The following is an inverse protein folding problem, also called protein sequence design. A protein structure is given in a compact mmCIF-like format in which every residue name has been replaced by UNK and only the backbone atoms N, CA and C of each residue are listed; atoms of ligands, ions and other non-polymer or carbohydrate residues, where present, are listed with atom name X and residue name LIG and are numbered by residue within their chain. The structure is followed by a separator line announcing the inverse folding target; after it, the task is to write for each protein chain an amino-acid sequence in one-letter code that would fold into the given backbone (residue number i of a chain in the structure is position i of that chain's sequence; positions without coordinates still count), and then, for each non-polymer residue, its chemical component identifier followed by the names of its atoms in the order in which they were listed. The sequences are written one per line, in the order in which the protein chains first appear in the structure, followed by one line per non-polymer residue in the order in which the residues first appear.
data_IF_111837350703
#
_entry.id   IF_111837350703
#
_cell.length_a   1.000
_cell.length_b   1.000
_cell.length_c   1.000
_cell.angle_alpha   90.00
_cell.angle_beta   90.00
_cell.angle_gamma   90.00
#
_symmetry.space_group_name_H-M   'P 1'
#
loop_
_entity.id
_entity.type
_entity.pdbx_description
1 polymer ?
#
# COMPACT_ATOMS: atom_id res chain seq x y z
N UNK A 1 -5.52 17.66 -24.00
CA UNK A 1 -4.22 17.27 -22.76
C UNK A 1 -3.30 15.69 -22.91
N UNK A 2 -2.10 16.08 -23.14
CA UNK A 2 -1.27 14.80 -23.16
C UNK A 2 -1.42 14.55 -21.77
N UNK A 3 -1.80 12.87 -21.12
CA UNK A 3 -1.51 12.57 -20.11
C UNK A 3 -0.26 11.71 -19.21
N UNK A 4 0.73 12.75 -18.55
CA UNK A 4 2.35 12.22 -18.63
C UNK A 4 2.19 11.41 -17.42
N UNK A 5 2.76 9.97 -17.88
CA UNK A 5 2.28 9.08 -16.30
C UNK A 5 3.83 9.65 -15.81
N UNK A 6 2.74 9.20 -14.60
CA UNK A 6 3.67 9.87 -13.07
C UNK A 6 4.11 8.38 -13.09
N UNK A 7 5.52 8.32 -13.17
CA UNK A 7 6.02 6.69 -12.85
C UNK A 7 7.63 7.34 -11.80
N UNK A 8 7.52 6.42 -10.97
CA UNK A 8 8.99 6.47 -9.91
C UNK A 8 9.68 5.51 -10.80
N UNK A 9 10.83 5.60 -10.36
CA UNK A 9 11.96 4.76 -10.52
C UNK A 9 11.54 2.85 -9.93
N UNK A 10 11.99 2.16 -10.80
CA UNK A 10 11.87 0.63 -9.86
C UNK A 10 12.72 1.01 -8.90
N UNK A 11 11.83 -0.03 -7.28
CA UNK A 11 12.95 0.22 -6.44
C UNK A 11 12.11 -1.33 -5.56
N UNK A 12 12.79 -1.68 -4.56
CA UNK A 12 12.53 -2.73 -3.98
C UNK A 12 11.55 -3.13 -2.78
N UNK A 13 10.69 -3.77 -2.92
CA UNK A 13 9.65 -3.77 -1.88
C UNK A 13 9.73 -4.93 -1.06
N UNK A 14 9.55 -5.35 0.13
CA UNK A 14 9.32 -6.35 1.31
C UNK A 14 8.03 -6.64 1.49
N UNK A 15 7.23 -8.01 1.57
CA UNK A 15 6.51 -8.44 1.84
C UNK A 15 6.16 -9.66 2.89
N UNK A 16 5.34 -8.87 4.01
CA UNK A 16 5.73 -9.83 5.03
C UNK A 16 4.73 -11.09 5.22
N UNK A 17 4.72 -12.47 5.44
CA UNK A 17 4.03 -13.51 4.94
C UNK A 17 4.36 -14.38 5.64
N UNK A 18 3.85 -15.86 5.72
CA UNK A 18 3.89 -17.03 6.10
C UNK A 18 4.64 -17.69 5.67
N UNK A 19 5.74 -18.55 6.00
CA UNK A 19 6.91 -19.12 5.44
C UNK A 19 6.66 -19.98 4.12
N UNK A 20 5.56 -20.80 4.73
CA UNK A 20 4.84 -21.64 3.62
C UNK A 20 4.73 -20.79 2.38
N UNK A 21 3.86 -20.23 2.85
CA UNK A 21 3.35 -18.96 1.43
C UNK A 21 5.02 -18.13 0.40
N UNK A 22 5.72 -18.03 1.51
CA UNK A 22 7.14 -17.43 0.40
C UNK A 22 7.52 -18.48 -0.03
N UNK A 23 8.14 -19.70 0.43
CA UNK A 23 8.61 -21.05 -0.11
C UNK A 23 7.54 -21.09 -1.51
N UNK A 24 6.38 -20.82 -1.60
CA UNK A 24 5.48 -21.09 -2.83
C UNK A 24 5.92 -20.27 -3.75
N UNK A 25 5.87 -18.86 -3.40
CA UNK A 25 6.11 -17.92 -3.71
C UNK A 25 7.64 -17.86 -4.74
N UNK A 26 9.00 -18.31 -3.99
CA UNK A 26 9.97 -18.66 -4.83
C UNK A 26 10.07 -19.54 -5.35
N UNK A 27 9.61 -20.63 -5.16
CA UNK A 27 9.42 -21.89 -6.32
C UNK A 27 8.84 -21.66 -7.76
N UNK A 28 8.16 -20.25 -7.95
CA UNK A 28 7.26 -20.06 -8.79
C UNK A 28 5.92 -20.91 -8.89
N UNK A 29 5.60 -21.32 -7.97
CA UNK A 29 4.09 -22.39 -7.49
C UNK A 29 2.60 -21.25 -7.04
N UNK A 30 3.40 -19.83 -6.71
CA UNK A 30 2.26 -18.98 -6.23
C UNK A 30 2.26 -17.59 -6.63
N UNK A 31 1.72 -16.89 -6.43
CA UNK A 31 1.85 -14.97 -6.19
C UNK A 31 1.16 -14.83 -4.95
N UNK A 32 2.05 -13.79 -4.58
CA UNK A 32 1.28 -12.67 -3.09
C UNK A 32 -0.19 -12.35 -3.76
N UNK A 33 -0.71 -12.33 -2.35
CA UNK A 33 -2.28 -12.38 -2.51
C UNK A 33 -2.91 -10.95 -2.96
N UNK A 34 -3.72 -10.54 -3.60
CA UNK A 34 -4.23 -8.93 -3.47
C UNK A 34 -4.97 -9.22 -2.53
N UNK A 35 -4.38 -7.68 -1.33
CA UNK A 35 -5.84 -7.35 -0.19
C UNK A 35 -6.83 -7.04 -0.79
N UNK A 36 -8.13 -7.09 -0.55
CA UNK A 36 -9.43 -6.66 -1.06
C UNK A 36 -10.20 -5.77 0.12
N UNK A 37 -9.67 -5.83 1.22
CA UNK A 37 -9.84 -5.43 2.50
C UNK A 37 -10.39 -3.76 2.52
N UNK A 38 -11.73 -3.57 2.60
CA UNK A 38 -12.26 -2.25 2.84
C UNK A 38 -11.76 -1.50 3.63
N UNK A 39 -10.64 -1.26 4.54
CA UNK A 39 -9.93 -0.73 5.27
C UNK A 39 -8.31 -0.60 5.26
N UNK A 40 -7.83 -1.04 4.54
CA UNK A 40 -6.71 -0.98 3.83
C UNK A 40 -6.19 0.55 3.10
N UNK A 41 -4.98 1.12 3.68
CA UNK A 41 -4.52 2.74 3.64
C UNK A 41 -4.98 2.57 2.26
N UNK A 42 -3.92 2.15 0.89
CA UNK A 42 -3.51 2.32 -0.48
C UNK A 42 -4.76 1.86 -1.09
N UNK A 43 -6.04 1.19 -0.78
CA UNK A 43 -6.90 0.99 -1.54
C UNK A 43 -7.21 -0.49 -2.10
N UNK A 44 -7.14 -1.31 -2.44
CA UNK A 44 -7.02 -2.78 -2.80
C UNK A 44 -5.20 -3.48 -3.58
N UNK A 45 -4.71 -4.26 -3.33
CA UNK A 45 -3.59 -4.54 -3.93
C UNK A 45 -2.91 -5.65 -3.24
N UNK A 46 -1.41 -5.73 -3.42
CA UNK A 46 -0.32 -6.13 -2.91
C UNK A 46 0.26 -5.48 -2.74
N UNK A 47 0.57 -5.80 -0.81
CA UNK A 47 1.26 -5.17 -0.20
C UNK A 47 2.83 -4.83 -0.10
N UNK A 48 3.79 -4.25 -0.45
CA UNK A 48 5.09 -4.01 0.13
C UNK A 48 5.14 -2.94 0.99
N UNK A 49 6.46 -2.55 1.66
CA UNK A 49 7.43 -1.83 2.68
C UNK A 49 8.42 -1.94 2.00
N UNK A 50 8.64 -0.55 1.44
CA UNK A 50 9.46 0.02 0.16
C UNK A 50 10.67 0.31 0.75
N UNK A 51 11.52 -0.56 0.83
CA UNK A 51 13.27 -0.94 0.89
C UNK A 51 13.18 -1.14 2.46
N UNK A 52 12.50 -1.68 3.25
CA UNK A 52 12.29 -1.81 4.82
C UNK A 52 12.06 -3.16 4.65
N UNK A 53 13.06 -3.91 4.79
CA UNK A 53 12.72 -5.49 5.23
C UNK A 53 12.47 -5.35 7.34
N UNK A 54 12.98 -5.02 7.22
CA UNK A 54 13.02 -4.76 9.16
C UNK A 54 11.22 -4.93 9.01
N UNK A 55 10.81 -3.39 8.48
CA UNK A 55 9.12 -3.13 8.90
C UNK A 55 8.66 -3.98 8.48
N UNK A 56 8.44 -5.33 7.47
CA UNK A 56 8.01 -6.35 6.94
C UNK A 56 8.06 -7.50 7.74
N UNK A 57 8.95 -7.52 8.39
CA UNK A 57 9.54 -8.82 9.54
C UNK A 57 8.26 -8.70 10.62
N UNK A 58 8.90 -7.46 11.27
CA UNK A 58 8.59 -7.16 12.37
C UNK A 58 6.82 -6.64 12.34
N UNK A 59 6.23 -6.49 11.02
CA UNK A 59 4.75 -6.55 11.04
C UNK A 59 4.39 -7.60 10.90
N UNK A 60 5.08 -8.73 9.98
CA UNK A 60 4.56 -10.16 9.94
C UNK A 60 4.81 -11.00 11.46
N UNK A 61 5.60 -10.63 12.18
CA UNK A 61 6.15 -11.00 13.94
C UNK A 61 4.51 -10.56 14.29
N UNK A 62 4.03 -9.29 14.14
CA UNK A 62 2.98 -8.55 15.29
C UNK A 62 1.88 -9.33 14.61
N UNK A 63 1.69 -10.23 13.49
CA UNK A 63 0.74 -10.67 12.93
C UNK A 63 -0.12 -11.96 13.51
N UNK A 64 -0.89 -11.93 14.64
CA UNK A 64 -0.66 -13.60 15.26
C UNK A 64 -1.51 -14.10 14.08
N UNK A 65 -2.10 -14.11 12.68
CA UNK A 65 -2.46 -14.96 11.83
C UNK A 65 -1.36 -15.64 11.27
N UNK A 66 -0.19 -15.35 11.17
CA UNK A 66 1.25 -15.83 10.70
C UNK A 66 1.66 -16.14 11.73
N UNK A 67 2.07 -17.21 11.64
CA UNK A 67 2.68 -18.32 12.68
C UNK A 67 4.07 -19.09 12.21
N UNK A 68 5.02 -18.77 11.49
CA UNK A 68 5.78 -18.50 11.25
C UNK A 68 6.37 -17.61 10.27
N UNK A 69 6.44 -16.11 10.87
CA UNK A 69 6.93 -14.71 10.12
C UNK A 69 8.41 -14.88 8.99
N UNK A 70 7.76 -14.77 7.89
CA UNK A 70 8.85 -14.34 6.86
C UNK A 70 8.80 -13.61 5.91
N UNK A 71 9.74 -12.80 5.15
CA UNK A 71 9.79 -11.90 4.42
C UNK A 71 10.00 -12.16 3.08
N UNK A 72 8.85 -11.75 1.54
CA UNK A 72 9.34 -11.88 0.68
C UNK A 72 10.05 -10.70 0.22
N UNK A 73 11.06 -10.64 -0.93
CA UNK A 73 11.55 -9.72 -1.40
C UNK A 73 11.21 -9.78 -2.82
N UNK A 74 10.86 -8.48 -3.32
CA UNK A 74 10.34 -7.76 -4.90
C UNK A 74 10.83 -6.49 -5.47
N UNK A 75 11.40 -6.89 -6.91
CA UNK A 75 12.06 -6.01 -7.41
C UNK A 75 10.61 -5.16 -8.50
N UNK A 76 10.17 -4.28 -7.77
CA UNK A 76 9.04 -3.89 -8.72
C UNK A 76 9.26 -2.61 -9.63
N UNK A 77 8.74 -2.59 -10.65
CA UNK A 77 8.67 -1.26 -11.60
C UNK A 77 6.84 -0.59 -11.44
N UNK A 78 6.85 0.29 -10.66
CA UNK A 78 5.66 1.26 -9.84
C UNK A 78 4.48 1.12 -11.43
N UNK A 79 5.39 1.14 -12.52
CA UNK A 79 4.81 1.94 -13.95
C UNK A 79 3.85 3.23 -13.79
N UNK A 80 2.44 3.31 -14.21
CA UNK A 80 1.74 4.90 -13.54
C UNK A 80 1.08 4.65 -12.18
N UNK A 81 1.94 5.20 -11.28
CA UNK A 81 1.61 5.41 -10.40
C UNK A 81 0.60 6.53 -9.64
N UNK A 82 -0.16 5.90 -8.82
CA UNK A 82 -0.54 7.44 -7.67
C UNK A 82 0.04 7.32 -6.75
N UNK A 83 1.67 8.36 -7.06
CA UNK A 83 2.56 8.81 -5.77
C UNK A 83 1.01 9.63 -4.79
N UNK A 84 0.90 9.49 -3.46
CA UNK A 84 0.86 10.38 -2.55
C UNK A 84 1.27 11.50 -2.10
N UNK A 85 2.23 11.39 -2.43
CA UNK A 85 3.69 12.22 -2.07
C UNK A 85 4.08 13.75 -3.11
N UNK A 86 3.30 12.84 -4.46
CA UNK A 86 3.08 14.16 -5.00
C UNK A 86 2.17 15.23 -4.95
N UNK A 87 2.61 16.61 -5.34
CA UNK A 87 1.52 17.10 -5.26
C UNK A 87 0.68 17.63 -5.64
N UNK A 88 0.71 17.27 -6.78
CA UNK A 88 -0.50 17.11 -7.62
C UNK A 88 -1.53 16.34 -7.59
N UNK A 89 -1.34 15.03 -6.58
CA UNK A 89 -2.28 13.91 -6.93
C UNK A 89 -3.29 14.37 -6.44
N UNK A 90 -2.93 15.53 -4.60
CA UNK A 90 -4.20 15.84 -4.06
C UNK A 90 -5.45 16.57 -4.69
N UNK A 91 -5.28 16.67 -5.90
CA UNK A 91 -6.47 17.18 -6.49
C UNK A 91 -7.44 15.93 -7.10
N UNK A 92 -7.00 15.00 -7.54
CA UNK A 92 -7.02 13.87 -8.21
C UNK A 92 -8.06 13.31 -6.96
N UNK A 93 -7.44 13.43 -5.81
CA UNK A 93 -8.28 12.71 -4.49
C UNK A 93 -9.07 13.42 -4.09
N UNK A 94 -9.48 14.74 -3.90
CA UNK A 94 -10.31 15.57 -3.63
C UNK A 94 -11.69 15.66 -4.54
N UNK A 95 -11.20 15.32 -5.87
CA UNK A 95 -12.62 15.25 -6.68
C UNK A 95 -13.10 14.05 -7.10
N UNK A 96 -12.16 13.04 -6.85
CA UNK A 96 -12.87 11.17 -5.97
C UNK A 96 -13.51 11.41 -5.24
N UNK A 97 -13.00 12.06 -3.65
CA UNK A 97 -14.04 11.78 -2.91
C UNK A 97 -15.31 12.53 -2.99
N UNK A 98 -15.25 13.95 -3.87
CA UNK A 98 -16.37 14.71 -4.02
C UNK A 98 -17.80 13.98 -4.60
N UNK A 99 -17.11 13.38 -5.55
CA UNK A 99 -18.27 12.72 -6.49
C UNK A 99 -18.31 11.15 -6.03
N UNK A 100 -17.64 10.88 -4.92
CA UNK A 100 -18.09 9.33 -4.07
C UNK A 100 -19.22 9.83 -3.04
N UNK A 101 -19.35 10.53 -2.39
CA UNK A 101 -20.00 11.43 -1.59
C UNK A 101 -21.71 11.02 -2.72
N UNK A 102 -21.35 12.47 -3.90
CA UNK A 102 -22.90 12.91 -4.39
C UNK A 102 -23.24 11.04 -4.81
N UNK A 103 -22.31 10.07 -5.10
CA UNK A 103 -22.56 8.70 -5.51
C UNK A 103 -23.39 8.13 -4.30
N UNK A 104 -22.68 7.88 -3.00
CA UNK A 104 -23.56 7.86 -1.91
C UNK A 104 -24.46 8.14 -1.25
N UNK A 105 -24.64 9.49 -1.57
CA UNK A 105 -26.02 10.46 -1.17
C UNK A 105 -26.87 9.77 -1.98
N UNK A 106 -27.02 10.12 -3.30
CA UNK A 106 -27.91 9.50 -4.48
C UNK A 106 -28.64 7.62 -4.08
N UNK A 107 -27.44 7.05 -3.77
CA UNK A 107 -27.82 5.85 -3.46
C UNK A 107 -28.18 5.42 -1.97
N UNK A 108 -28.68 6.74 -1.39
CA UNK A 108 -29.06 6.15 0.29
C UNK A 108 -28.23 5.51 0.84
N UNK A 109 -26.99 5.53 0.79
CA UNK A 109 -25.68 4.53 1.65
C UNK A 109 -25.32 5.49 2.26
N UNK A 110 -24.25 5.23 3.58
CA UNK A 110 -23.92 5.54 4.35
C UNK A 110 -22.10 5.69 4.04
N UNK A 111 -22.14 6.92 4.12
CA UNK A 111 -19.99 7.28 3.67
C UNK A 111 -19.05 6.28 5.11
N UNK A 112 -18.76 5.89 4.45
CA UNK A 112 -17.63 5.09 5.25
C UNK A 112 -16.88 6.17 6.39
N UNK A 113 -16.01 6.23 6.82
CA UNK A 113 -14.88 6.95 8.24
C UNK A 113 -14.18 5.93 8.62
N UNK A 114 -13.08 6.92 8.58
CA UNK A 114 -11.96 5.71 8.94
C UNK A 114 -11.56 6.01 10.87
N UNK A 115 -11.56 4.84 11.33
CA UNK A 115 -11.63 4.37 12.48
C UNK A 115 -10.26 4.01 13.42
N UNK A 116 -10.46 3.62 14.45
CA UNK A 116 -9.37 3.07 15.33
C UNK A 116 -8.34 4.10 15.14
N UNK A 117 -8.13 4.97 16.35
CA UNK A 117 -6.96 6.00 16.23
C UNK A 117 -5.90 5.75 17.10
N UNK A 118 -5.15 5.02 17.10
CA UNK A 118 -3.82 4.53 18.09
C UNK A 118 -2.52 5.48 17.86
N UNK A 119 -2.27 5.85 19.19
CA UNK A 119 -0.88 6.50 18.78
C UNK A 119 -1.16 7.82 17.93
N UNK A 120 -2.19 8.66 17.73
CA UNK A 120 -2.76 9.88 17.03
C UNK A 120 -2.58 9.28 15.65
N UNK A 121 -2.43 7.79 15.35
CA UNK A 121 -2.65 7.84 13.92
C UNK A 121 -3.94 6.61 13.84
N UNK A 122 -4.45 6.56 12.58
CA UNK A 122 -5.77 6.03 12.38
C UNK A 122 -5.46 4.70 11.47
N UNK A 123 -5.87 3.44 12.20
CA UNK A 123 -4.82 2.26 11.86
C UNK A 123 -5.96 1.48 11.07
N UNK A 124 -7.59 1.49 11.10
CA UNK A 124 -8.73 1.08 10.04
C UNK A 124 -9.11 2.42 9.05
N UNK A 125 -9.10 2.22 8.13
CA UNK A 125 -8.51 3.40 6.51
C UNK A 125 -9.84 3.44 6.13
N UNK A 126 -11.13 2.62 6.44
CA UNK A 126 -12.27 2.81 5.33
C UNK A 126 -12.42 3.95 4.23
N UNK A 127 -12.37 4.69 4.62
CA UNK A 127 -12.91 6.39 4.21
C UNK A 127 -11.52 6.82 2.88
N UNK A 128 -10.45 6.62 3.20
CA UNK A 128 -9.13 6.28 2.80
C UNK A 128 -9.13 5.55 1.50
N UNK A 129 -9.13 4.28 1.64
CA UNK A 129 -9.56 3.24 1.17
C UNK A 129 -10.30 3.38 0.26
N UNK A 130 -11.67 3.45 0.70
CA UNK A 130 -12.56 3.57 -0.76
C UNK A 130 -12.42 5.13 -1.17
N UNK A 131 -12.01 6.27 -1.41
CA UNK A 131 -11.67 6.97 -2.13
C UNK A 131 -10.48 6.85 -3.32
N UNK A 132 -9.51 5.94 -2.70
CA UNK A 132 -8.19 5.55 -3.35
C UNK A 132 -9.23 4.54 -4.71
N UNK A 133 -9.98 3.38 -4.11
CA UNK A 133 -10.40 2.09 -5.18
C UNK A 133 -11.30 3.86 -6.06
N UNK A 134 -12.44 4.15 -5.57
CA UNK A 134 -13.53 5.13 -6.55
C UNK A 134 -12.28 6.04 -7.28
N UNK A 135 -10.96 6.16 -7.00
CA UNK A 135 -10.26 7.43 -8.24
C UNK A 135 -9.28 5.94 -9.50
N UNK A 136 -9.41 4.57 -9.20
CA UNK A 136 -9.23 3.70 -9.97
C UNK A 136 -10.88 3.21 -10.91
N UNK A 137 -11.69 3.58 -10.43
CA UNK A 137 -12.91 3.52 -11.11
C UNK A 137 -13.22 4.58 -11.84
N UNK A 138 -13.29 5.66 -11.49
CA UNK A 138 -13.05 6.94 -12.32
C UNK A 138 -12.84 6.97 -13.38
N UNK A 139 -11.00 6.55 -13.23
CA UNK A 139 -10.28 7.01 -14.47
C UNK A 139 -10.41 5.20 -15.01
N UNK A 140 -11.15 4.53 -15.07
CA UNK A 140 -11.93 3.35 -15.98
C UNK A 140 -12.98 4.42 -16.55
N UNK A 141 -14.44 4.81 -15.81
CA UNK A 141 -15.00 5.33 -16.73
C UNK A 141 -14.59 6.95 -17.42
N UNK A 142 -13.53 7.29 -17.20
CA UNK A 142 -13.08 8.47 -18.43
C UNK A 142 -11.99 8.09 -19.22
N UNK A 143 -11.48 6.96 -19.16
CA UNK A 143 -10.89 5.68 -20.16
C UNK A 143 -9.28 6.83 -20.19
N UNK A 144 -9.19 7.08 -18.74
CA UNK A 144 -7.59 7.72 -18.71
C UNK A 144 -6.82 6.52 -18.26
N UNK A 145 -5.30 6.20 -18.49
CA UNK A 145 -4.72 5.25 -18.15
C UNK A 145 -4.75 4.80 -16.55
N UNK A 146 -5.25 3.49 -16.45
CA UNK A 146 -4.86 3.21 -14.75
C UNK A 146 -3.75 3.30 -14.39
N UNK A 147 -3.72 3.31 -12.81
CA UNK A 147 -2.70 3.06 -11.71
C UNK A 147 -2.47 1.36 -11.92
N UNK A 148 -1.01 1.44 -11.61
CA UNK A 148 -0.33 0.43 -11.80
C UNK A 148 -0.03 0.07 -10.16
N UNK A 149 0.15 0.97 -9.25
CA UNK A 149 0.48 1.18 -7.96
C UNK A 149 -0.32 2.17 -7.56
N UNK A 150 -0.08 1.98 -5.99
CA UNK A 150 -0.42 3.33 -4.90
C UNK A 150 0.84 3.43 -4.01
N UNK A 151 1.57 4.65 -3.82
CA UNK A 151 2.81 4.79 -3.18
C UNK A 151 2.37 6.03 -2.36
N UNK A 152 2.77 5.52 -0.81
CA UNK A 152 2.63 6.55 0.48
C UNK A 152 3.22 6.35 1.63
N UNK A 153 3.84 7.54 1.73
CA UNK A 153 3.81 7.26 3.55
C UNK A 153 3.31 7.26 4.51
N UNK A 154 3.36 6.26 5.29
CA UNK A 154 2.68 5.90 6.37
C UNK A 154 3.60 6.55 7.84
N UNK A 155 2.92 7.86 8.74
CA UNK A 155 3.11 8.30 9.60
C UNK A 155 2.68 7.35 11.14
N UNK A 156 3.21 6.46 11.12
CA UNK A 156 2.68 5.25 12.39
C UNK A 156 3.98 5.09 13.77
N UNK A 157 3.28 5.06 14.83
CA UNK A 157 3.64 4.78 16.12
C UNK A 157 3.65 5.68 17.19
N UNK A 158 4.04 6.30 18.24
CA UNK A 158 4.68 7.31 19.30
C UNK A 158 5.86 8.17 18.63
N UNK A 159 5.59 9.15 18.98
CA UNK A 159 6.83 10.28 18.84
C UNK A 159 8.17 9.43 19.57
N UNK A 160 9.73 9.79 18.59
CA UNK A 160 10.15 9.01 18.88
C UNK A 160 11.35 9.25 20.19
N UNK A 161 10.93 10.44 20.53
CA UNK A 161 11.10 11.51 21.66
C UNK A 161 10.55 12.14 22.15
N UNK A 162 10.58 12.39 23.25
CA UNK A 162 9.36 14.03 23.79
C UNK A 162 9.54 15.70 23.09
N UNK A 163 8.23 15.61 22.20
CA UNK A 163 7.98 16.84 21.14
C UNK A 163 8.19 16.27 19.78
N UNK A 164 9.15 15.13 19.76
CA UNK A 164 9.19 14.90 17.93
C UNK A 164 8.06 14.65 17.25
N UNK A 165 8.17 15.17 16.20
CA UNK A 165 7.57 14.80 14.84
C UNK A 165 7.74 13.63 14.35
N UNK A 166 9.18 12.90 14.41
CA UNK A 166 9.02 11.51 13.72
C UNK A 166 8.87 10.82 14.79
N UNK A 167 8.15 10.00 13.90
CA UNK A 167 7.53 8.37 14.69
C UNK A 167 8.61 7.10 14.81
N UNK A 168 8.22 6.24 15.63
CA UNK A 168 9.27 4.77 15.51
C UNK A 168 8.63 4.31 14.78
N UNK A 169 7.53 3.83 14.26
CA UNK A 169 7.20 3.33 12.57
C UNK A 169 6.77 4.01 11.57
N UNK A 170 7.58 5.04 10.99
CA UNK A 170 7.21 5.44 9.85
C UNK A 170 7.71 4.90 8.87
N UNK A 171 7.13 4.85 7.77
CA UNK A 171 7.83 3.97 6.54
C UNK A 171 7.28 4.28 5.35
N UNK A 172 7.82 3.65 4.35
CA UNK A 172 6.71 4.04 2.74
C UNK A 172 6.31 2.25 2.87
N UNK A 173 4.92 2.49 2.39
CA UNK A 173 3.96 1.61 1.29
C UNK A 173 3.78 1.72 0.32
N UNK A 174 4.23 0.57 -0.72
CA UNK A 174 3.38 0.38 -2.41
C UNK A 174 2.34 -1.07 -2.09
N UNK A 175 1.33 -0.33 -2.63
CA UNK A 175 0.06 -1.21 -3.35
C UNK A 175 0.37 -1.61 -4.61
N UNK A 176 0.62 -2.38 -4.91
CA UNK A 176 1.06 -2.76 -6.53
C UNK A 176 -1.15 -3.34 -6.98
N UNK A 177 -1.18 -2.98 -7.72
CA UNK A 177 -2.63 -3.56 -8.53
C UNK A 177 -2.58 -4.31 -9.44
N UNK A 178 -1.06 -3.94 -10.35
CA UNK A 178 -1.09 -4.59 -11.60
C UNK A 178 0.44 -5.24 -11.46
N UNK A 179 -0.17 -6.67 -11.48
CA UNK A 179 0.82 -7.92 -10.67
C UNK A 179 2.30 -7.99 -11.57
N UNK A 180 2.04 -7.40 -13.37
CA UNK A 180 2.94 -7.53 -14.05
C UNK A 180 4.23 -6.21 -13.54
N UNK A 181 3.42 -5.45 -12.25
CA UNK A 181 4.23 -4.19 -12.46
C UNK A 181 5.32 -5.05 -11.72
N UNK A 182 5.02 -6.42 -10.97
CA UNK A 182 6.17 -7.00 -10.38
C UNK A 182 7.43 -7.74 -10.97
N UNK A 183 8.60 -7.53 -11.42
CA UNK A 183 9.73 -7.81 -12.33
C UNK A 183 10.06 -9.19 -12.00
N UNK A 184 10.08 -9.73 -10.18
CA UNK A 184 10.55 -10.58 -10.05
C UNK A 184 10.74 -10.59 -8.45
N UNK A 185 10.09 -12.03 -7.71
CA UNK A 185 10.64 -12.25 -6.58
C UNK A 185 11.69 -12.79 -5.99
N UNK A 186 12.90 -12.29 -4.69
CA UNK A 186 14.24 -12.90 -4.43
C UNK A 186 13.93 -13.88 -2.91
N UNK A 187 14.55 -14.23 -2.75
CA UNK A 187 14.61 -14.33 -1.05
C UNK A 187 15.49 -13.43 -0.70
N UNK A 188 15.25 -12.55 0.38
CA UNK A 188 16.27 -11.61 1.02
C UNK A 188 17.14 -12.12 1.38
N UNK A 189 18.86 -12.06 1.85
CA UNK A 189 19.69 -12.26 2.69
C UNK A 189 19.03 -12.09 3.95
N UNK A 190 18.98 -13.18 5.36
CA UNK A 190 18.90 -12.87 6.84
C UNK A 190 19.85 -11.46 6.96
N UNK A 191 19.38 -10.49 7.66
CA UNK A 191 19.66 -9.22 8.39
C UNK A 191 20.93 -9.82 9.40
N UNK A 192 21.05 -10.60 10.18
CA UNK A 192 21.50 -11.40 11.11
C UNK A 192 23.33 -11.99 10.69
N UNK A 193 23.01 -12.05 9.12
CA UNK A 193 24.07 -12.35 8.40
C UNK A 193 25.32 -11.44 8.16
N UNK A 194 24.57 -9.98 8.92
CA UNK A 194 25.78 -8.97 8.15
C UNK A 194 26.69 -8.08 9.28
N UNK A 195 26.46 -8.64 10.34
CA UNK A 195 27.17 -8.42 11.47
C UNK A 195 28.47 -9.20 11.23
#
# INVERSE_FOLDING_TARGET
MSYLARTLSPLIGYHGCEREIAERVFAGKAHLNSSENSYDWLGSGIYFWVESYERAINWAIEKESIQDPYVVGAFINPGNCLNLTDYGVNEELKKAHELMVDTYQTAGLELPSNKHKQNGTLMVRHLDCAVINYVHELRIKEKLPKFDSVYGVFEEGEPLFEGAALKEKNHVQLSVKNRDAILGYFRPKPLAELE
#
